data_IF_220903630583
#
_entry.id   IF_220903630583
#
_cell.length_a   1.000
_cell.length_b   1.000
_cell.length_c   1.000
_cell.angle_alpha   90.00
_cell.angle_beta   90.00
_cell.angle_gamma   90.00
#
_symmetry.space_group_name_H-M   'P 1'
#
loop_
_entity.id
_entity.type
_entity.pdbx_description
1 polymer ?
#
# COMPACT_ATOMS: atom_id res chain seq x y z
N UNK A 1 0.48 -4.20 -21.93
CA UNK A 1 0.84 -3.51 -20.91
C UNK A 1 2.40 -2.93 -20.97
N UNK A 2 3.06 -3.38 -20.83
CA UNK A 2 5.03 -3.02 -21.10
C UNK A 2 4.91 -2.30 -22.43
N UNK A 3 4.39 -2.44 -23.72
CA UNK A 3 4.66 -1.85 -24.86
C UNK A 3 3.09 -0.54 -24.52
N UNK A 4 2.34 -0.62 -24.15
CA UNK A 4 1.36 0.47 -24.23
C UNK A 4 2.15 1.39 -22.86
N UNK A 5 3.04 1.05 -22.06
CA UNK A 5 4.02 2.07 -21.05
C UNK A 5 4.82 2.66 -21.58
N UNK A 6 5.61 1.93 -22.46
CA UNK A 6 6.43 1.94 -23.61
C UNK A 6 5.87 3.64 -24.76
N UNK A 7 4.65 3.47 -25.01
CA UNK A 7 4.10 3.85 -26.04
C UNK A 7 3.66 5.14 -25.38
N UNK A 8 3.26 5.34 -24.01
CA UNK A 8 3.15 6.72 -22.91
C UNK A 8 4.04 6.92 -22.78
N UNK A 9 5.09 6.46 -22.32
CA UNK A 9 7.00 7.44 -22.11
C UNK A 9 7.54 7.86 -23.33
N UNK A 10 7.09 6.96 -24.91
CA UNK A 10 7.49 8.38 -25.34
C UNK A 10 6.34 9.15 -26.04
N UNK A 11 5.20 9.25 -25.40
CA UNK A 11 3.96 10.69 -25.71
C UNK A 11 4.60 11.61 -24.78
N UNK A 12 5.05 11.56 -23.54
CA UNK A 12 5.35 11.84 -22.17
C UNK A 12 6.64 12.75 -22.67
N UNK A 13 7.36 11.75 -23.53
CA UNK A 13 8.85 12.61 -24.11
C UNK A 13 8.71 13.72 -24.93
N UNK A 14 7.49 13.43 -25.81
CA UNK A 14 7.70 14.42 -27.00
C UNK A 14 7.02 15.43 -26.10
N UNK A 15 5.89 15.34 -25.38
CA UNK A 15 5.35 16.09 -24.53
C UNK A 15 5.94 17.34 -23.82
N UNK A 16 6.80 16.69 -22.87
CA UNK A 16 7.66 17.16 -22.34
C UNK A 16 8.86 18.06 -22.87
N UNK A 17 8.82 17.80 -24.30
CA UNK A 17 10.32 18.00 -25.07
C UNK A 17 9.52 19.16 -26.01
N UNK A 18 8.04 19.63 -25.84
CA UNK A 18 7.41 20.80 -26.55
C UNK A 18 6.71 21.46 -25.52
N UNK A 19 6.87 21.46 -24.33
CA UNK A 19 6.64 21.77 -22.95
C UNK A 19 7.53 22.80 -22.44
N UNK A 20 8.73 22.31 -22.44
CA UNK A 20 9.67 22.93 -21.55
C UNK A 20 10.30 23.95 -22.69
N UNK A 21 10.12 24.36 -23.76
CA UNK A 21 10.53 25.65 -24.69
C UNK A 21 9.56 26.95 -24.33
N UNK A 22 8.37 26.68 -23.68
CA UNK A 22 7.77 27.62 -23.18
C UNK A 22 7.49 28.03 -21.69
N UNK A 23 8.32 29.45 -21.25
CA UNK A 23 8.27 29.97 -20.08
C UNK A 23 7.18 29.70 -19.45
N UNK A 24 6.58 28.78 -18.64
CA UNK A 24 5.32 28.80 -18.29
C UNK A 24 5.10 30.24 -17.02
N UNK A 25 6.09 30.46 -16.22
CA UNK A 25 6.09 31.45 -15.43
C UNK A 25 5.55 32.62 -16.00
N UNK A 26 5.63 32.96 -17.27
CA UNK A 26 5.08 34.33 -17.98
C UNK A 26 3.98 34.17 -18.41
N UNK A 27 3.35 33.01 -18.45
CA UNK A 27 1.90 32.38 -19.04
C UNK A 27 0.93 33.38 -17.69
N UNK A 28 0.24 34.61 -18.45
CA UNK A 28 -1.31 34.90 -17.55
C UNK A 28 -2.41 34.51 -17.01
N UNK A 29 -2.47 33.25 -18.07
CA UNK A 29 -3.70 32.39 -17.54
C UNK A 29 -3.15 31.64 -16.39
N UNK A 30 -3.72 31.72 -15.33
CA UNK A 30 -3.27 30.54 -14.17
C UNK A 30 -3.60 29.31 -14.17
N UNK A 31 -4.52 28.91 -15.35
CA UNK A 31 -4.77 27.68 -15.48
C UNK A 31 -3.99 26.83 -16.53
N UNK A 32 -3.59 27.74 -17.41
CA UNK A 32 -2.67 27.41 -18.75
C UNK A 32 -1.52 26.89 -17.44
N UNK A 33 -0.72 28.08 -16.90
CA UNK A 33 0.34 28.31 -16.10
C UNK A 33 0.70 27.08 -15.28
N UNK A 34 -0.50 26.78 -14.80
CA UNK A 34 -0.51 25.21 -13.77
C UNK A 34 -0.42 24.34 -14.87
N UNK A 35 -1.01 23.88 -15.49
CA UNK A 35 -0.96 22.53 -16.91
C UNK A 35 0.32 22.72 -17.48
N UNK A 36 0.84 23.72 -18.37
CA UNK A 36 2.26 23.99 -18.57
C UNK A 36 3.34 23.28 -17.63
N UNK A 37 2.91 24.12 -16.11
CA UNK A 37 4.09 23.67 -14.90
C UNK A 37 4.16 22.29 -14.69
N UNK A 38 2.91 21.66 -14.91
CA UNK A 38 3.05 20.10 -14.38
C UNK A 38 3.33 19.20 -15.61
N UNK A 39 3.14 19.29 -16.67
CA UNK A 39 3.62 19.01 -17.84
C UNK A 39 5.18 18.92 -17.61
N UNK A 40 6.02 20.00 -17.09
CA UNK A 40 7.05 20.49 -16.75
C UNK A 40 7.92 19.25 -16.34
N UNK A 41 7.35 19.47 -15.15
CA UNK A 41 7.97 19.51 -13.70
C UNK A 41 7.81 17.91 -13.04
N UNK A 42 6.62 17.58 -13.18
CA UNK A 42 5.87 16.02 -12.86
C UNK A 42 5.95 15.02 -13.90
N UNK A 43 6.90 14.86 -14.12
CA UNK A 43 7.57 14.00 -15.50
C UNK A 43 8.67 13.22 -15.40
N UNK A 44 9.21 12.03 -15.46
CA UNK A 44 10.08 11.76 -15.68
C UNK A 44 10.74 12.03 -17.21
N UNK A 45 10.24 12.06 -17.68
CA UNK A 45 10.95 12.37 -19.39
C UNK A 45 11.60 13.23 -19.50
N UNK A 46 12.25 13.77 -18.91
CA UNK A 46 12.83 14.81 -19.22
C UNK A 46 14.81 13.63 -18.59
N UNK A 47 14.73 12.57 -18.63
CA UNK A 47 15.45 11.67 -18.35
C UNK A 47 16.06 11.28 -19.76
N UNK A 48 17.59 11.00 -20.02
CA UNK A 48 18.50 10.94 -21.10
C UNK A 48 18.25 9.67 -21.10
N UNK A 49 18.56 9.23 -22.97
CA UNK A 49 18.64 7.13 -23.05
C UNK A 49 19.61 6.78 -22.56
N UNK A 50 19.78 5.78 -22.20
CA UNK A 50 21.28 5.08 -21.50
C UNK A 50 21.97 4.72 -22.15
N UNK A 51 23.13 5.28 -22.33
CA UNK A 51 24.13 5.34 -23.30
C UNK A 51 24.64 3.71 -23.87
N UNK A 52 24.48 2.91 -23.23
CA UNK A 52 24.37 1.57 -23.43
C UNK A 52 23.51 0.92 -24.42
N UNK A 53 22.37 1.45 -23.74
CA UNK A 53 21.03 0.10 -24.28
C UNK A 53 20.02 0.70 -25.26
N UNK A 54 20.12 2.06 -25.46
CA UNK A 54 19.02 3.04 -26.30
C UNK A 54 17.50 2.49 -24.97
N UNK A 55 17.70 2.06 -24.03
CA UNK A 55 16.95 2.53 -23.29
C UNK A 55 16.24 3.65 -22.54
N UNK A 56 15.59 3.86 -22.27
CA UNK A 56 14.85 5.44 -21.73
C UNK A 56 15.54 4.73 -20.14
N UNK A 57 16.21 5.88 -19.33
CA UNK A 57 16.39 5.86 -17.95
C UNK A 57 14.90 5.52 -17.42
N UNK A 58 13.42 6.28 -17.46
CA UNK A 58 12.44 5.95 -16.91
C UNK A 58 11.90 4.50 -17.37
N UNK A 59 11.79 3.50 -18.31
CA UNK A 59 11.64 2.26 -18.88
C UNK A 59 12.36 1.72 -17.55
N UNK A 60 13.60 1.70 -17.17
CA UNK A 60 14.47 1.14 -16.29
C UNK A 60 14.04 1.39 -14.99
N UNK A 61 13.35 2.28 -14.64
CA UNK A 61 12.73 2.70 -13.11
C UNK A 61 11.18 1.64 -13.17
N UNK A 62 10.52 1.61 -14.22
CA UNK A 62 9.35 0.99 -14.19
C UNK A 62 10.12 -0.57 -14.47
N UNK A 63 10.79 -1.40 -15.11
CA UNK A 63 10.69 -2.98 -14.84
C UNK A 63 11.39 -2.71 -13.25
N UNK A 64 12.10 -2.07 -12.99
CA UNK A 64 12.87 -2.33 -10.99
C UNK A 64 11.55 -2.37 -10.58
N UNK A 65 10.44 -1.38 -11.05
CA UNK A 65 9.05 -1.15 -10.21
C UNK A 65 8.43 -2.78 -10.20
N UNK A 66 8.84 -2.93 -11.38
CA UNK A 66 7.23 -4.28 -11.78
C UNK A 66 8.35 -5.44 -11.11
N UNK A 67 9.63 -5.75 -11.36
CA UNK A 67 10.12 -6.43 -10.26
C UNK A 67 9.76 -6.63 -9.12
N UNK A 68 10.03 -5.53 -8.29
CA UNK A 68 9.84 -5.40 -7.38
C UNK A 68 8.25 -5.59 -6.44
N UNK A 69 6.97 -5.41 -7.22
CA UNK A 69 5.77 -5.85 -7.27
C UNK A 69 5.58 -7.11 -7.30
N UNK A 70 6.19 -7.81 -8.19
CA UNK A 70 6.35 -9.31 -8.96
C UNK A 70 6.90 -10.13 -7.49
N UNK A 71 8.26 -9.98 -6.96
CA UNK A 71 8.58 -10.50 -5.78
C UNK A 71 7.80 -10.06 -4.82
N UNK A 72 7.04 -8.88 -4.40
CA UNK A 72 6.32 -8.77 -3.22
C UNK A 72 5.03 -9.69 -3.13
N UNK A 73 4.63 -9.57 -4.31
CA UNK A 73 3.25 -10.55 -4.60
C UNK A 73 3.13 -11.88 -4.78
N UNK A 74 4.41 -12.36 -4.91
CA UNK A 74 4.90 -14.19 -5.49
C UNK A 74 5.58 -14.68 -3.87
N UNK A 75 5.99 -13.83 -3.39
CA UNK A 75 7.09 -14.07 -1.82
C UNK A 75 6.05 -15.31 -1.34
N UNK A 76 6.49 -16.19 -0.81
CA UNK A 76 6.41 -17.58 -0.08
C UNK A 76 7.28 -17.93 1.47
N UNK A 77 6.14 -17.90 2.16
CA UNK A 77 7.04 -18.51 3.85
C UNK A 77 7.04 -19.60 4.28
N UNK A 78 7.46 -19.85 4.97
CA UNK A 78 7.88 -21.23 5.35
C UNK A 78 6.85 -21.55 6.65
N UNK A 79 5.84 -22.10 7.16
CA UNK A 79 4.97 -22.36 8.06
C UNK A 79 5.73 -22.58 9.61
N UNK A 80 5.60 -22.26 10.63
CA UNK A 80 6.59 -22.45 12.14
C UNK A 80 5.83 -23.98 12.33
N UNK A 81 6.65 -24.27 12.62
CA UNK A 81 7.09 -26.04 13.25
C UNK A 81 6.96 -25.99 14.60
N UNK A 82 5.88 -26.05 15.08
CA UNK A 82 6.20 -26.34 16.70
C UNK A 82 7.10 -27.52 17.37
N UNK A 83 6.88 -28.58 16.90
CA UNK A 83 7.29 -29.72 17.48
C UNK A 83 8.35 -30.56 16.09
N UNK A 84 9.57 -30.72 15.99
CA UNK A 84 10.20 -31.62 15.15
C UNK A 84 10.00 -32.73 15.10
N UNK A 85 8.97 -33.48 15.50
CA UNK A 85 8.70 -34.88 15.33
C UNK A 85 7.52 -35.15 14.99
N UNK A 86 6.62 -34.15 13.91
CA UNK A 86 5.54 -34.08 13.52
C UNK A 86 6.11 -34.33 12.03
N UNK A 87 6.02 -35.87 11.07
CA UNK A 87 6.24 -36.31 10.22
C UNK A 87 5.42 -35.50 9.35
N UNK A 88 5.06 -34.47 9.05
CA UNK A 88 4.25 -33.88 8.12
C UNK A 88 5.07 -33.57 7.08
N UNK A 89 4.78 -33.75 6.09
CA UNK A 89 5.81 -32.48 5.23
C UNK A 89 5.08 -30.98 4.81
N UNK A 90 5.79 -30.23 5.49
CA UNK A 90 5.38 -28.72 5.78
C UNK A 90 5.98 -28.09 4.21
N UNK A 91 4.94 -27.39 3.52
CA UNK A 91 5.26 -27.03 2.27
C UNK A 91 5.73 -25.27 2.36
N UNK A 92 6.79 -24.86 1.91
CA UNK A 92 7.18 -23.17 2.07
C UNK A 92 5.94 -22.73 0.71
N UNK A 93 4.67 -22.42 1.22
CA UNK A 93 3.54 -22.27 -0.12
C UNK A 93 2.96 -21.12 0.50
N UNK A 94 3.51 -20.53 1.74
CA UNK A 94 2.32 -19.53 2.63
C UNK A 94 2.63 -18.27 2.06
N UNK A 95 1.17 -17.66 1.58
CA UNK A 95 1.03 -16.23 0.74
C UNK A 95 1.33 -15.04 1.42
N UNK A 96 1.54 -14.06 1.74
CA UNK A 96 1.12 -13.01 2.40
C UNK A 96 -0.31 -12.50 2.46
N UNK A 97 -0.87 -12.84 1.38
CA UNK A 97 -2.68 -12.67 1.35
C UNK A 97 -3.23 -14.28 1.06
N UNK A 98 -3.79 -14.82 1.97
CA UNK A 98 -4.42 -14.61 3.14
C UNK A 98 -3.22 -14.77 4.41
N UNK A 99 -2.88 -15.93 4.11
CA UNK A 99 -2.13 -16.78 5.20
C UNK A 99 -0.97 -16.27 6.14
N UNK A 100 -0.24 -15.57 5.97
CA UNK A 100 0.86 -14.92 6.57
C UNK A 100 -0.26 -13.23 7.42
N UNK A 101 -0.91 -12.86 6.89
CA UNK A 101 -2.24 -11.58 7.51
C UNK A 101 -2.74 -12.30 8.64
N UNK A 102 -3.61 -13.91 7.71
CA UNK A 102 -4.32 -14.26 8.98
C UNK A 102 -3.52 -15.05 10.35
N UNK A 103 -1.96 -15.52 10.07
CA UNK A 103 -1.29 -15.57 11.53
C UNK A 103 -1.20 -14.16 12.03
N UNK A 104 -0.64 -13.58 11.70
CA UNK A 104 -0.23 -12.12 12.59
C UNK A 104 -1.32 -11.79 12.96
N UNK A 105 -2.78 -11.55 12.30
CA UNK A 105 -4.15 -11.03 13.18
C UNK A 105 -4.40 -11.95 14.23
N UNK A 106 -4.63 -13.27 14.25
CA UNK A 106 -5.06 -14.37 15.47
C UNK A 106 -4.21 -15.06 15.71
N UNK A 107 -2.68 -15.27 15.36
CA UNK A 107 -1.89 -15.85 16.42
C UNK A 107 -1.69 -15.52 17.93
N UNK A 108 -1.99 -15.90 18.79
CA UNK A 108 -0.50 -15.13 19.99
C UNK A 108 0.26 -16.24 20.59
N UNK A 109 0.82 -16.62 19.82
CA UNK A 109 2.05 -18.04 20.04
C UNK A 109 2.76 -17.09 19.52
N UNK A 110 3.96 -16.09 20.70
CA UNK A 110 4.74 -15.23 20.41
C UNK A 110 5.84 -15.91 19.50
N UNK A 111 6.27 -17.59 19.74
CA UNK A 111 7.36 -18.22 18.53
C UNK A 111 6.73 -18.54 17.38
N UNK A 112 5.63 -18.71 17.13
CA UNK A 112 4.68 -18.54 15.50
C UNK A 112 4.83 -17.04 15.22
N UNK A 113 4.34 -16.02 15.60
CA UNK A 113 4.23 -14.74 15.20
C UNK A 113 5.82 -14.06 14.84
N UNK A 114 6.98 -14.78 15.69
CA UNK A 114 8.32 -14.46 15.44
C UNK A 114 8.72 -14.96 14.58
N UNK A 115 8.58 -16.80 14.12
CA UNK A 115 9.24 -17.43 12.73
C UNK A 115 8.50 -16.29 11.69
N UNK A 116 7.26 -16.26 11.86
CA UNK A 116 6.22 -15.91 10.42
C UNK A 116 6.85 -14.32 10.35
N UNK A 117 7.12 -13.14 10.85
CA UNK A 117 7.34 -12.18 11.13
C UNK A 117 8.86 -12.41 10.18
N UNK A 118 9.87 -13.17 10.63
CA UNK A 118 10.83 -12.85 10.27
C UNK A 118 11.51 -13.36 9.01
N UNK A 119 10.74 -15.01 9.27
CA UNK A 119 10.94 -15.36 7.46
C UNK A 119 10.01 -14.52 6.41
N UNK A 120 9.20 -13.67 6.70
CA UNK A 120 8.66 -12.87 5.71
C UNK A 120 10.09 -12.22 5.29
N UNK A 121 10.08 -11.52 5.97
CA UNK A 121 11.65 -10.17 5.97
C UNK A 121 12.75 -11.39 5.66
N UNK A 122 13.16 -11.70 6.07
CA UNK A 122 14.55 -12.59 5.46
C UNK A 122 13.87 -13.70 4.18
N UNK A 123 13.29 -13.28 3.41
CA UNK A 123 12.65 -14.26 1.82
C UNK A 123 12.70 -12.50 0.75
N UNK A 124 11.73 -11.97 1.55
CA UNK A 124 11.76 -10.26 0.58
C UNK A 124 12.80 -9.33 0.78
N UNK A 125 13.31 -9.08 1.92
CA UNK A 125 14.40 -8.19 2.09
C UNK A 125 15.80 -8.25 1.22
N UNK A 126 16.22 -9.47 1.24
CA UNK A 126 17.48 -9.48 0.54
C UNK A 126 17.22 -9.47 -1.12
N UNK A 127 16.21 -10.13 -1.79
CA UNK A 127 15.72 -10.06 -2.94
C UNK A 127 15.54 -8.35 -3.65
N UNK A 128 14.79 -7.75 -2.18
CA UNK A 128 14.54 -6.22 -2.75
C UNK A 128 15.61 -5.08 -3.05
N UNK A 129 16.48 -5.58 -1.73
CA UNK A 129 17.61 -4.71 -1.65
C UNK A 129 18.21 -3.87 -2.38
N UNK A 130 18.96 -4.49 -3.42
CA UNK A 130 20.08 -3.89 -4.78
C UNK A 130 18.62 -3.58 -5.94
N UNK A 131 17.81 -3.39 -5.97
CA UNK A 131 16.46 -3.44 -6.77
C UNK A 131 16.05 -1.92 -6.42
N UNK A 132 15.97 -1.82 -4.68
CA UNK A 132 15.30 -0.55 -4.21
C UNK A 132 16.66 0.13 -4.69
N UNK A 133 18.24 -0.04 -4.00
CA UNK A 133 18.74 0.80 -4.04
C UNK A 133 18.93 1.12 -5.50
N UNK A 134 18.93 0.78 -6.66
CA UNK A 134 19.26 1.57 -7.80
C UNK A 134 17.87 2.00 -8.21
N UNK A 135 16.74 2.08 -8.20
CA UNK A 135 15.52 2.97 -7.92
C UNK A 135 15.86 4.00 -7.25
N UNK A 136 16.18 4.15 -5.89
CA UNK A 136 16.66 5.37 -5.43
C UNK A 136 17.61 6.06 -6.39
N UNK A 137 18.33 5.59 -6.75
CA UNK A 137 19.37 5.97 -7.25
C UNK A 137 19.18 6.87 -8.58
N UNK A 138 18.30 5.98 -9.72
CA UNK A 138 17.65 6.45 -10.93
C UNK A 138 16.35 7.48 -10.54
N UNK A 139 16.43 7.71 -9.28
CA UNK A 139 14.63 8.32 -8.68
C UNK A 139 15.22 9.94 -8.39
N UNK A 140 16.56 9.38 -7.73
CA UNK A 140 16.79 10.92 -7.46
C UNK A 140 17.45 11.69 -8.88
N UNK A 141 18.30 10.93 -9.47
CA UNK A 141 19.06 11.62 -11.06
C UNK A 141 17.39 12.32 -12.12
N UNK A 142 16.74 11.58 -12.30
CA UNK A 142 15.72 12.31 -12.58
C UNK A 142 15.33 13.73 -11.41
N UNK A 143 15.02 13.30 -10.65
CA UNK A 143 14.40 14.87 -9.74
C UNK A 143 15.71 16.20 -9.82
N UNK A 144 16.62 15.45 -9.89
CA UNK A 144 18.27 16.48 -10.63
C UNK A 144 17.68 16.88 -11.53
N UNK A 145 17.29 16.71 -12.66
CA UNK A 145 16.99 16.73 -13.89
C UNK A 145 15.74 17.76 -14.13
N UNK A 146 15.07 17.63 -12.90
CA UNK A 146 14.19 17.98 -12.98
C UNK A 146 14.19 19.35 -11.97
N UNK A 147 15.29 19.68 -11.69
CA UNK A 147 15.26 20.94 -10.82
C UNK A 147 15.08 20.57 -9.34
N UNK A 148 14.78 19.47 -9.20
CA UNK A 148 14.34 19.22 -7.60
C UNK A 148 16.04 18.65 -6.90
N UNK A 149 16.16 18.85 -5.54
CA UNK A 149 17.51 18.12 -4.93
C UNK A 149 17.17 16.89 -4.83
N UNK A 150 16.29 16.14 -4.80
CA UNK A 150 15.96 14.38 -4.44
C UNK A 150 14.06 14.00 -4.95
N UNK A 151 14.55 13.04 -4.96
CA UNK A 151 13.13 12.50 -5.42
C UNK A 151 11.94 12.68 -4.29
N UNK A 152 12.44 13.17 -3.05
CA UNK A 152 11.93 13.15 -1.79
C UNK A 152 10.94 14.51 -1.68
N UNK A 153 11.71 15.71 -2.42
CA UNK A 153 11.17 16.97 -2.40
C UNK A 153 10.26 16.81 -3.82
N UNK A 154 10.72 16.33 -4.83
CA UNK A 154 9.55 15.71 -5.98
C UNK A 154 8.51 15.72 -5.55
N UNK A 155 8.17 14.44 -5.02
CA UNK A 155 7.14 13.96 -4.18
C UNK A 155 6.38 14.88 -3.45
N UNK A 156 7.60 15.89 -2.34
CA UNK A 156 6.79 16.83 -1.85
C UNK A 156 6.15 17.90 -2.67
N UNK A 157 6.47 18.22 -3.65
CA UNK A 157 5.98 19.43 -4.18
C UNK A 157 4.59 19.29 -5.04
N UNK A 158 3.98 17.53 -4.63
CA UNK A 158 2.72 17.80 -5.51
C UNK A 158 1.49 18.22 -4.49
N UNK A 159 1.97 18.94 -3.01
CA UNK A 159 1.23 19.65 -2.13
C UNK A 159 1.10 21.09 -2.09
N UNK A 160 2.41 21.08 -2.98
CA UNK A 160 2.59 22.88 -3.13
C UNK A 160 2.68 23.19 -2.56
N UNK A 161 3.36 23.34 -1.05
CA UNK A 161 3.59 23.91 -0.25
C UNK A 161 4.95 24.09 0.51
N UNK A 162 5.28 24.78 0.82
CA UNK A 162 6.42 25.23 1.67
C UNK A 162 6.91 24.84 2.58
N UNK A 163 6.01 24.99 3.76
CA UNK A 163 5.87 24.54 5.09
C UNK A 163 5.31 22.84 5.45
N UNK A 164 5.17 22.48 4.38
CA UNK A 164 4.69 21.09 4.68
C UNK A 164 5.68 19.95 5.77
N UNK A 165 6.96 20.07 5.81
CA UNK A 165 7.39 19.24 6.56
C UNK A 165 6.97 19.86 7.91
N UNK A 166 6.92 20.98 8.30
CA UNK A 166 6.82 21.81 9.58
C UNK A 166 5.87 21.42 10.04
N UNK A 167 4.28 21.69 9.18
CA UNK A 167 3.31 21.88 9.24
C UNK A 167 2.89 19.52 10.31
N UNK A 168 3.56 18.83 9.26
CA UNK A 168 3.44 17.61 9.67
C UNK A 168 4.29 17.47 10.95
N UNK A 169 5.59 17.81 11.10
CA UNK A 169 6.10 17.25 12.24
C UNK A 169 5.35 18.44 13.60
N UNK A 170 4.72 19.37 13.43
CA UNK A 170 3.35 20.49 14.30
C UNK A 170 2.54 19.22 14.83
N UNK A 171 1.64 18.58 13.60
CA UNK A 171 0.57 17.62 13.71
C UNK A 171 0.66 16.53 14.62
N UNK A 172 2.17 15.94 14.33
CA UNK A 172 2.89 15.18 14.39
C UNK A 172 2.89 14.99 16.45
N UNK A 173 3.95 16.05 16.97
CA UNK A 173 3.52 16.59 17.84
C UNK A 173 1.97 16.77 18.74
N UNK A 174 1.41 17.23 18.50
CA UNK A 174 -0.08 16.96 18.77
C UNK A 174 -0.50 15.80 19.21
N UNK A 175 -0.28 15.08 18.07
CA UNK A 175 -1.10 13.57 18.20
C UNK A 175 0.22 12.84 19.75
N UNK A 176 1.00 13.49 19.35
CA UNK A 176 1.79 12.48 20.46
C UNK A 176 1.80 12.13 21.87
N UNK A 177 1.25 12.89 22.67
CA UNK A 177 1.13 12.73 23.88
C UNK A 177 -0.06 11.31 24.23
N UNK A 178 -1.09 11.63 23.11
CA UNK A 178 -2.29 10.21 23.01
C UNK A 178 -1.88 9.03 22.23
N UNK A 179 -0.60 9.01 21.51
CA UNK A 179 0.37 8.07 20.60
C UNK A 179 1.09 7.34 22.80
N UNK A 180 1.36 8.03 22.57
CA UNK A 180 2.47 7.67 23.94
C UNK A 180 0.93 7.07 25.55
N UNK A 181 0.51 7.41 25.47
CA UNK A 181 -0.73 7.24 26.40
C UNK A 181 -0.83 5.70 25.94
N UNK A 182 -1.73 5.78 24.80
CA UNK A 182 -1.94 4.13 23.88
C UNK A 182 -0.54 3.42 23.92
N UNK A 183 0.41 3.39 23.76
CA UNK A 183 1.49 3.00 23.97
C UNK A 183 1.70 2.27 25.12
N UNK A 184 1.46 3.32 26.20
CA UNK A 184 1.86 2.72 27.28
C UNK A 184 0.80 1.54 27.90
N UNK A 185 -0.28 1.54 27.95
CA UNK A 185 -1.54 0.80 28.06
C UNK A 185 -1.52 -0.02 27.13
N UNK A 186 -1.24 -0.08 25.94
CA UNK A 186 -0.97 -1.33 25.14
C UNK A 186 0.07 -1.94 25.74
N UNK A 187 1.35 -1.22 26.18
CA UNK A 187 2.27 -2.26 26.79
C UNK A 187 2.55 -3.34 27.89
N UNK A 188 1.30 -2.19 28.94
CA UNK A 188 1.29 -3.11 30.37
C UNK A 188 0.36 -4.29 29.81
N UNK A 189 -1.17 -4.22 28.85
CA UNK A 189 -1.73 -5.15 28.40
C UNK A 189 -0.93 -6.75 27.86
N UNK A 190 0.14 -5.96 26.95
CA UNK A 190 0.93 -7.37 26.10
C UNK A 190 1.95 -7.76 27.21
N UNK A 191 2.20 -7.28 28.37
CA UNK A 191 3.46 -7.40 29.03
C UNK A 191 2.56 -8.21 29.85
N UNK A 192 1.11 -8.46 30.58
CA UNK A 192 0.47 -9.04 31.35
C UNK A 192 0.18 -10.62 30.53
N UNK A 193 -0.07 -10.33 28.97
CA UNK A 193 -0.31 -11.41 28.23
C UNK A 193 1.01 -12.51 27.90
N UNK A 194 1.93 -11.73 27.71
CA UNK A 194 3.52 -12.42 27.31
C UNK A 194 4.50 -12.63 28.00
N UNK A 195 4.61 -11.43 29.23
CA UNK A 195 5.15 -11.89 30.80
C UNK A 195 6.90 -10.98 30.39
N UNK A 196 7.30 -10.62 30.79
CA UNK A 196 8.41 -9.63 31.33
C UNK A 196 9.49 -10.15 30.47
N UNK A 197 9.71 -11.21 30.37
CA UNK A 197 10.92 -12.22 29.28
C UNK A 197 10.65 -11.38 28.16
N UNK A 198 9.57 -11.62 27.34
CA UNK A 198 9.65 -10.98 25.89
C UNK A 198 9.15 -9.34 25.86
N UNK A 199 8.44 -8.81 26.73
CA UNK A 199 8.45 -7.27 26.40
C UNK A 199 8.89 -6.81 28.00
N UNK A 200 9.56 -5.51 27.39
CA UNK A 200 10.34 -4.71 28.47
C UNK A 200 9.24 -3.49 29.61
N UNK A 201 9.14 -3.21 30.53
CA UNK A 201 7.93 -2.56 30.85
C UNK A 201 8.70 -0.95 29.95
N UNK A 202 9.97 -1.05 30.06
CA UNK A 202 10.18 0.86 29.90
C UNK A 202 10.96 0.42 28.47
N UNK A 203 11.02 -0.40 27.40
CA UNK A 203 11.11 -0.22 26.25
C UNK A 203 10.24 -0.62 24.69
N UNK A 204 10.59 -0.19 23.98
CA UNK A 204 9.56 -0.37 22.67
C UNK A 204 8.98 -1.56 22.87
N UNK A 205 7.91 -1.64 21.85
CA UNK A 205 7.08 -3.08 21.81
C UNK A 205 7.72 -4.03 20.53
N UNK A 206 8.10 -5.05 20.36
CA UNK A 206 8.74 -5.65 19.77
C UNK A 206 7.37 -6.00 18.67
N UNK A 207 7.16 -5.55 17.09
CA UNK A 207 6.75 -5.38 16.07
C UNK A 207 5.96 -6.82 15.67
N UNK A 208 6.44 -8.50 15.66
CA UNK A 208 5.72 -8.83 15.36
C UNK A 208 4.12 -9.43 16.03
N UNK A 209 4.20 -8.68 17.26
CA UNK A 209 3.37 -9.01 18.12
C UNK A 209 1.85 -8.46 18.12
N UNK A 210 1.75 -6.99 17.12
CA UNK A 210 0.97 -6.05 17.40
C UNK A 210 -0.07 -6.21 16.07
N UNK A 211 -0.31 -7.58 15.95
CA UNK A 211 -1.69 -8.08 15.17
C UNK A 211 -1.65 -7.59 13.48
N UNK A 212 -0.75 -6.96 13.07
CA UNK A 212 -0.16 -6.67 11.65
C UNK A 212 1.11 -7.14 11.23
N UNK A 213 1.68 -7.45 10.11
CA UNK A 213 3.12 -7.85 9.46
C UNK A 213 4.02 -6.44 9.69
N UNK A 214 3.32 -5.29 9.46
CA UNK A 214 4.13 -3.95 9.71
C UNK A 214 3.97 -3.59 11.23
N UNK A 215 2.94 -3.60 12.26
CA UNK A 215 2.81 -3.18 13.14
C UNK A 215 1.79 -1.31 13.09
N UNK A 216 1.43 -1.50 11.67
CA UNK A 216 0.55 -0.17 11.10
C UNK A 216 -0.42 -0.19 11.56
N UNK A 217 -0.99 -0.91 12.06
CA UNK A 217 -2.39 -1.22 12.74
C UNK A 217 -2.35 -2.20 13.93
N UNK A 218 -2.74 -1.84 14.99
CA UNK A 218 -2.82 -2.66 16.18
C UNK A 218 -4.87 -3.19 16.50
N UNK A 219 -5.21 -3.18 16.06
CA UNK A 219 -6.76 -3.21 15.44
C UNK A 219 -7.03 -5.32 16.40
N UNK A 220 -6.39 -5.93 15.11
CA UNK A 220 -6.51 -7.07 15.39
C UNK A 220 -6.12 -7.63 16.71
N UNK A 221 -4.69 -7.01 18.00
CA UNK A 221 -4.99 -7.27 19.19
C UNK A 221 -6.30 -6.81 20.24
N UNK A 222 -7.40 -6.16 19.82
CA UNK A 222 -8.11 -5.87 20.77
C UNK A 222 -8.64 -7.23 21.63
N UNK A 223 -8.72 -8.44 21.30
CA UNK A 223 -9.00 -9.05 22.60
C UNK A 223 -8.20 -9.24 23.68
N UNK A 224 -6.99 -8.52 23.61
CA UNK A 224 -5.65 -8.54 24.51
C UNK A 224 -5.95 -7.05 25.24
N UNK A 225 -6.16 -6.22 24.44
CA UNK A 225 -6.13 -4.66 24.95
C UNK A 225 -7.26 -4.26 25.62
N UNK A 226 -8.50 -4.53 24.71
CA UNK A 226 -10.02 -3.89 25.30
C UNK A 226 -10.11 -4.02 26.86
N UNK A 227 -10.55 -2.63 26.77
CA UNK A 227 -10.48 -2.29 28.73
C UNK A 227 -12.06 -3.42 28.96
N UNK A 228 -12.67 -3.31 28.70
CA UNK A 228 -13.98 -4.09 29.00
C UNK A 228 -14.23 -5.08 27.96
N UNK A 229 -13.63 -6.23 28.33
CA UNK A 229 -14.26 -7.73 26.91
C UNK A 229 -15.25 -7.83 27.33
N UNK A 230 -16.05 -7.63 28.34
CA UNK A 230 -17.86 -8.03 28.81
C UNK A 230 -18.28 -6.73 27.45
N UNK A 231 -17.90 -6.07 27.21
CA UNK A 231 -18.97 -5.25 25.88
C UNK A 231 -18.57 -5.82 24.70
N UNK A 232 -18.91 -6.84 23.88
CA UNK A 232 -18.22 -6.68 22.54
C UNK A 232 -18.91 -5.91 21.14
N UNK A 233 -18.10 -5.61 21.06
CA UNK A 233 -18.41 -5.07 19.22
C UNK A 233 -19.03 -5.45 18.46
N UNK A 234 -20.35 -4.95 18.12
CA UNK A 234 -21.43 -5.98 17.30
C UNK A 234 -20.49 -5.84 16.03
N UNK A 235 -20.36 -7.32 16.13
CA UNK A 235 -19.86 -7.93 14.99
C UNK A 235 -21.06 -8.01 13.70
N UNK A 236 -21.51 -7.44 12.73
CA UNK A 236 -22.67 -7.86 11.96
C UNK A 236 -22.39 -9.35 10.83
N UNK A 237 -21.38 -10.15 11.39
CA UNK A 237 -21.02 -10.49 9.48
C UNK A 237 -21.98 -11.52 9.73
N UNK A 238 -22.07 -12.27 10.66
CA UNK A 238 -22.84 -13.70 10.85
C UNK A 238 -24.30 -13.10 10.44
N UNK A 239 -24.70 -12.00 10.54
CA UNK A 239 -26.33 -11.46 10.31
C UNK A 239 -26.10 -10.95 8.47
N UNK A 240 -25.36 -10.56 7.91
CA UNK A 240 -24.48 -10.23 6.40
C UNK A 240 -24.94 -11.49 6.11
N UNK A 241 -24.06 -12.42 6.70
CA UNK A 241 -24.28 -13.81 5.93
C UNK A 241 -25.93 -14.84 6.16
N UNK A 242 -26.60 -14.56 7.28
CA UNK A 242 -27.50 -14.85 6.87
C UNK A 242 -29.00 -14.27 6.45
N UNK A 243 -28.81 -12.90 5.67
CA UNK A 243 -29.13 -12.03 4.95
C UNK A 243 -28.94 -12.47 3.57
N UNK A 244 -27.60 -13.07 3.12
CA UNK A 244 -27.56 -13.09 1.80
C UNK A 244 -26.48 -12.22 1.10
N UNK A 245 -26.33 -11.51 1.67
CA UNK A 245 -25.13 -10.43 1.58
C UNK A 245 -24.14 -11.28 0.21
N UNK A 246 -23.94 -10.08 -0.24
CA UNK A 246 -22.82 -10.18 -1.73
C UNK A 246 -21.93 -9.23 -1.86
N UNK A 247 -20.99 -9.12 -2.04
CA UNK A 247 -19.71 -8.02 -2.55
C UNK A 247 -20.46 -7.28 -3.40
N UNK A 248 -21.30 -7.67 -4.06
CA UNK A 248 -22.36 -6.53 -4.88
C UNK A 248 -23.34 -5.87 -4.42
N UNK A 249 -23.97 -6.41 -3.32
CA UNK A 249 -24.75 -5.50 -2.42
C UNK A 249 -24.14 -4.82 -1.29
N UNK A 250 -22.79 -5.39 -0.97
CA UNK A 250 -22.58 -4.05 -0.33
C UNK A 250 -21.63 -3.47 -1.01
N UNK A 251 -21.35 -2.86 -2.17
CA UNK A 251 -21.26 -1.88 -2.77
C UNK A 251 -22.38 -0.95 -3.52
N UNK A 252 -23.62 -1.35 -3.54
CA UNK A 252 -24.84 -0.84 -3.81
C UNK A 252 -25.16 -0.21 -2.96
N UNK A 253 -24.74 -0.76 -1.53
CA UNK A 253 -25.10 0.03 -0.12
C UNK A 253 -24.25 1.42 0.39
N UNK A 254 -23.05 0.79 -0.83
CA UNK A 254 -21.79 1.84 -0.57
C UNK A 254 -22.62 3.24 -1.55
N UNK A 255 -23.25 2.93 -2.95
CA UNK A 255 -24.09 3.67 -3.64
C UNK A 255 -24.84 4.62 -3.17
N UNK A 256 -25.78 3.84 -2.61
CA UNK A 256 -26.58 4.60 -1.83
C UNK A 256 -26.61 5.72 -0.25
N UNK A 257 -25.54 5.34 0.48
CA UNK A 257 -25.39 6.49 0.74
C UNK A 257 -24.94 7.67 0.22
N UNK A 258 -23.88 7.49 -0.75
CA UNK A 258 -23.73 8.10 -1.53
C UNK A 258 -24.25 9.20 -2.11
N UNK A 259 -25.34 8.58 -2.96
CA UNK A 259 -26.61 9.12 -3.56
C UNK A 259 -27.76 10.13 -2.52
N UNK A 260 -27.30 8.99 -0.80
CA UNK A 260 -28.27 9.91 0.26
C UNK A 260 -27.51 11.61 0.66
N UNK A 261 -26.56 11.41 0.20
CA UNK A 261 -25.82 13.10 0.56
C UNK A 261 -25.65 13.58 -0.71
N UNK A 262 -26.29 13.47 -1.74
CA UNK A 262 -26.53 14.35 -2.96
C UNK A 262 -25.12 13.94 -4.28
N UNK A 263 -24.22 12.73 -4.01
CA UNK A 263 -23.47 12.71 -4.70
C UNK A 263 -23.92 11.80 -6.03
N UNK A 264 -23.49 11.74 -6.82
CA UNK A 264 -23.78 11.03 -8.23
C UNK A 264 -23.18 10.05 -7.76
N UNK A 265 -24.56 8.87 -8.69
CA UNK A 265 -24.63 7.37 -8.66
C UNK A 265 -23.33 7.06 -9.90
N UNK A 266 -22.68 5.62 -9.73
CA UNK A 266 -21.86 5.09 -9.93
C UNK A 266 -22.31 4.64 -12.25
N UNK A 267 -21.31 4.74 -12.59
CA UNK A 267 -22.03 5.10 -14.12
C UNK A 267 -22.83 2.88 -14.55
N UNK A 268 -23.06 2.82 -15.47
CA UNK A 268 -23.43 1.52 -15.67
C UNK A 268 -22.13 0.83 -16.38
N UNK A 269 -21.33 1.39 -16.53
CA UNK A 269 -20.10 0.96 -16.98
C UNK A 269 -18.93 0.15 -15.85
N UNK A 270 -19.02 1.06 -14.62
CA UNK A 270 -18.55 1.14 -13.50
C UNK A 270 -19.32 -1.24 -12.76
N UNK A 271 -20.40 -1.41 -13.07
CA UNK A 271 -20.86 -2.16 -12.60
C UNK A 271 -20.38 -3.40 -13.65
N UNK A 272 -20.62 -2.87 -14.80
CA UNK A 272 -19.91 -3.75 -15.71
C UNK A 272 -18.51 -4.56 -15.86
N UNK A 273 -17.84 -3.95 -15.63
CA UNK A 273 -16.14 -4.12 -15.69
C UNK A 273 -15.40 -4.13 -14.35
N UNK A 274 -16.16 -3.66 -13.57
CA UNK A 274 -15.21 -3.93 -11.79
C UNK A 274 -14.89 -5.33 -11.50
N UNK A 275 -14.31 -5.73 -10.72
CA UNK A 275 -14.10 -6.91 -10.22
C UNK A 275 -14.14 -7.07 -8.65
N UNK A 276 -15.49 -7.06 -7.86
CA UNK A 276 -15.69 -7.07 -6.98
C UNK A 276 -15.42 -8.11 -6.12
N UNK A 277 -15.49 -9.11 -6.98
CA UNK A 277 -14.95 -10.62 -6.21
C UNK A 277 -14.02 -11.28 -6.82
N UNK A 278 -13.05 -12.35 -6.61
CA UNK A 278 -12.30 -12.96 -7.08
C UNK A 278 -12.74 -13.78 -7.85
N UNK A 279 -12.13 -13.97 -9.27
CA UNK A 279 -12.26 -14.65 -10.33
C UNK A 279 -11.99 -16.12 -9.54
N UNK A 280 -12.76 -17.32 -9.98
CA UNK A 280 -12.27 -18.63 -9.87
C UNK A 280 -11.22 -18.63 -10.95
N UNK A 281 -9.95 -19.67 -10.87
CA UNK A 281 -9.28 -20.33 -11.80
C UNK A 281 -7.90 -19.42 -12.11
N UNK A 282 -8.05 -17.69 -11.48
CA UNK A 282 -7.12 -17.04 -12.18
C UNK A 282 -5.89 -16.20 -11.09
N UNK A 283 -5.09 -16.44 -11.05
CA UNK A 283 -4.02 -15.50 -10.24
C UNK A 283 -4.74 -13.73 -10.70
N UNK A 284 -4.59 -13.25 -9.50
CA UNK A 284 -4.92 -11.50 -9.74
C UNK A 284 -3.89 -10.67 -8.27
N UNK A 285 -3.86 -9.48 -8.88
CA UNK A 285 -3.60 -8.72 -7.46
C UNK A 285 -4.63 -8.54 -6.38
N UNK A 286 -4.52 -8.74 -5.20
CA UNK A 286 -5.30 -8.66 -4.13
C UNK A 286 -5.66 -7.37 -3.57
N UNK A 287 -4.66 -6.25 -3.62
CA UNK A 287 -5.09 -5.27 -2.37
C UNK A 287 -6.23 -4.10 -3.67
N UNK A 288 -6.91 -3.70 -2.91
CA UNK A 288 -8.43 -3.14 -2.93
C UNK A 288 -7.45 -1.73 -3.80
N UNK A 289 -8.21 -1.50 -4.89
CA UNK A 289 -7.81 -0.32 -5.37
C UNK A 289 -9.05 -0.18 -6.42
N UNK A 290 -8.95 1.34 -7.01
CA UNK A 290 -9.77 1.99 -7.67
C UNK A 290 -9.13 2.90 -8.87
N UNK A 291 -9.76 2.84 -10.00
CA UNK A 291 -9.05 2.65 -11.20
C UNK A 291 -10.04 3.95 -12.31
N UNK A 292 -9.10 5.31 -12.72
CA UNK A 292 -9.78 5.53 -13.81
C UNK A 292 -9.27 5.77 -14.84
N UNK A 293 -9.78 4.90 -16.22
CA UNK A 293 -9.15 5.04 -17.46
C UNK A 293 -9.07 6.55 -18.08
N UNK A 294 -9.12 7.47 -17.35
CA UNK A 294 -8.72 8.79 -18.11
C UNK A 294 -9.96 9.45 -19.19
N UNK A 295 -11.08 8.83 -19.11
CA UNK A 295 -11.86 9.18 -20.31
C UNK A 295 -13.24 9.81 -19.64
N UNK A 296 -13.32 9.91 -18.63
CA UNK A 296 -14.61 10.17 -17.81
C UNK A 296 -15.42 9.52 -17.50
N UNK A 297 -15.84 8.11 -18.47
CA UNK A 297 -16.85 7.35 -18.20
C UNK A 297 -16.24 5.99 -17.65
N UNK A 298 -15.20 5.51 -17.57
CA UNK A 298 -14.93 3.82 -17.19
C UNK A 298 -14.27 4.00 -16.12
N UNK A 299 -14.62 4.08 -14.69
CA UNK A 299 -14.03 4.02 -13.37
C UNK A 299 -14.44 2.58 -13.33
N UNK A 300 -13.35 2.00 -12.47
CA UNK A 300 -13.42 0.47 -11.99
C UNK A 300 -13.20 0.51 -10.42
N UNK A 301 -13.45 -0.65 -10.03
CA UNK A 301 -13.11 -1.14 -9.01
C UNK A 301 -12.38 -2.55 -8.60
N UNK A 302 -11.29 -2.55 -8.13
CA UNK A 302 -10.40 -4.19 -8.16
C UNK A 302 -10.50 -4.48 -6.64
N UNK A 303 -11.69 -5.29 -6.15
CA UNK A 303 -10.50 -5.68 -4.81
C UNK A 303 -11.39 -7.48 -4.41
N UNK A 304 -10.76 -8.24 -3.93
CA UNK A 304 -11.42 -9.89 -3.63
C UNK A 304 -12.06 -10.04 -2.26
N UNK A 305 -13.19 -9.25 -1.98
CA UNK A 305 -14.07 -10.11 -1.26
C UNK A 305 -14.17 -11.32 -1.03
N UNK A 306 -13.55 -12.38 -0.08
CA UNK A 306 -13.36 -14.05 -0.12
C UNK A 306 -15.39 -14.39 -0.07
N UNK A 307 -15.61 -15.32 -0.90
CA UNK A 307 -16.82 -15.88 -0.79
C UNK A 307 -17.09 -16.63 0.77
N UNK A 308 -17.18 -16.43 1.78
CA UNK A 308 -17.32 -17.66 2.76
C UNK A 308 -18.13 -18.60 2.15
N UNK A 309 -17.68 -19.62 1.52
CA UNK A 309 -18.22 -21.23 1.27
C UNK A 309 -18.70 -21.91 2.27
#
# INVERSE_FOLDING_TARGET
MVEDQTLKAKFDKLTWRRAIVFDWARISDPLARRQLRLLTTNTRASLSDDKYNEVSMEAIIYHLISEMKDIYAHVRACPFKPNYYNNKKLYCDLQLEPDIQRIMAHSRNNRELMHTWKEWHDRIGPQMKNKFMRYVELANQAARINGFLDAGEEMRYIYEDSDFEDELAESFQKLQPLYKHLLTFVRSKLLQKYGSNIIRPDGPLPAHILGNLWAQDWSNIADIVMPYPEYKNIDVTDEMLHQGFTPLRMFQMAEEFFTSIGLKPMPPEFWRHSMLERPNGRKVQCTASAWDFCNKVDFRYDTLYVRST
#
